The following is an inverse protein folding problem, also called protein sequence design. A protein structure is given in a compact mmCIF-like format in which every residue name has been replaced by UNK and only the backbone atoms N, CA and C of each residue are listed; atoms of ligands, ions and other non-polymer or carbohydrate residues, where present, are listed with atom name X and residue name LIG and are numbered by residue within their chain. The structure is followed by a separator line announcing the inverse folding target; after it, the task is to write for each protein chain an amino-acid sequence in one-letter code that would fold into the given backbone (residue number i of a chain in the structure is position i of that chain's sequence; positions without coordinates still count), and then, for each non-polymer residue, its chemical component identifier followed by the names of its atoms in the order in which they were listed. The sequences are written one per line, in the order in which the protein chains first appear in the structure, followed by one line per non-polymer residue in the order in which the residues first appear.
data_IF_205124468966
#
_entry.id   IF_205124468966
#
_cell.length_a   1.000
_cell.length_b   1.000
_cell.length_c   1.000
_cell.angle_alpha   90.00
_cell.angle_beta   90.00
_cell.angle_gamma   90.00
#
_symmetry.space_group_name_H-M   'P 1'
#
loop_
_entity.id
_entity.type
_entity.pdbx_description
1 polymer ?
#
# COMPACT_ATOMS: atom_id res chain seq x y z
N UNK A 1 -49.60 18.78 -22.23
CA UNK A 1 -48.39 18.81 -22.08
C UNK A 1 -47.61 19.64 -21.52
N UNK A 2 -48.22 21.04 -21.46
CA UNK A 2 -47.97 22.12 -20.80
C UNK A 2 -48.74 22.18 -19.19
N UNK A 3 -49.66 21.54 -19.18
CA UNK A 3 -50.52 21.36 -18.14
C UNK A 3 -50.22 20.58 -17.10
N UNK A 4 -49.39 19.73 -17.63
CA UNK A 4 -48.40 18.33 -16.64
C UNK A 4 -47.07 18.73 -16.01
N UNK A 5 -46.61 20.02 -16.73
CA UNK A 5 -45.64 20.28 -15.85
C UNK A 5 -45.55 21.57 -14.86
N UNK A 6 -47.15 22.15 -15.01
CA UNK A 6 -47.33 23.19 -13.73
C UNK A 6 -47.53 21.96 -13.07
N UNK A 7 -48.23 20.86 -13.10
CA UNK A 7 -48.23 20.30 -11.28
C UNK A 7 -47.44 19.46 -10.44
N UNK A 8 -46.27 19.44 -11.09
CA UNK A 8 -45.19 18.97 -10.15
C UNK A 8 -44.42 19.74 -9.83
N UNK A 9 -44.22 20.93 -10.28
CA UNK A 9 -43.33 21.35 -10.14
C UNK A 9 -43.56 22.77 -8.92
N UNK A 10 -44.25 22.34 -7.69
CA UNK A 10 -44.82 22.77 -6.61
C UNK A 10 -43.77 24.23 -5.54
N UNK A 11 -43.09 25.00 -6.92
CA UNK A 11 -42.67 26.52 -6.08
C UNK A 11 -43.44 27.45 -7.06
N UNK A 12 -44.66 27.62 -6.48
CA UNK A 12 -45.39 29.06 -7.11
C UNK A 12 -44.81 30.05 -6.10
N UNK A 13 -43.93 30.93 -7.02
CA UNK A 13 -43.83 32.40 -6.69
C UNK A 13 -44.68 32.58 -7.35
N UNK A 14 -46.06 33.01 -5.95
CA UNK A 14 -47.24 34.38 -6.89
C UNK A 14 -47.05 35.36 -7.61
N UNK A 15 -47.80 35.76 -8.42
CA UNK A 15 -47.27 36.69 -9.62
C UNK A 15 -47.28 38.07 -8.81
N UNK A 16 -47.37 38.37 -8.14
CA UNK A 16 -46.43 39.65 -7.29
C UNK A 16 -44.96 39.21 -6.81
N UNK A 17 -44.44 38.03 -6.92
CA UNK A 17 -42.91 37.76 -6.83
C UNK A 17 -41.92 37.67 -7.87
N UNK A 18 -42.77 37.08 -9.26
CA UNK A 18 -42.70 37.16 -10.59
C UNK A 18 -42.52 38.56 -10.99
N UNK A 19 -43.44 39.71 -11.10
CA UNK A 19 -43.05 41.06 -10.59
C UNK A 19 -42.62 42.16 -10.02
N UNK A 20 -42.03 41.48 -8.73
CA UNK A 20 -40.90 41.97 -8.22
C UNK A 20 -39.70 41.46 -8.61
N UNK A 21 -39.62 40.18 -9.05
CA UNK A 21 -38.33 39.82 -10.14
C UNK A 21 -38.20 40.29 -11.13
N UNK A 22 -39.31 40.74 -11.74
CA UNK A 22 -39.27 41.37 -13.42
C UNK A 22 -38.34 43.11 -12.87
N UNK A 23 -39.07 43.46 -12.05
CA UNK A 23 -38.22 44.92 -11.21
C UNK A 23 -37.13 44.61 -10.80
N UNK A 24 -36.56 43.77 -10.22
CA UNK A 24 -35.74 43.29 -9.81
C UNK A 24 -34.30 43.42 -10.54
N UNK A 25 -35.07 42.40 -12.06
CA UNK A 25 -33.75 42.28 -13.14
C UNK A 25 -34.06 43.43 -14.37
N UNK A 26 -34.84 44.35 -13.95
CA UNK A 26 -34.57 45.62 -14.49
C UNK A 26 -33.83 46.55 -13.73
N UNK A 27 -33.49 46.55 -12.94
CA UNK A 27 -33.32 47.59 -12.15
C UNK A 27 -31.58 47.45 -11.52
N UNK A 28 -31.30 45.95 -11.16
CA UNK A 28 -29.68 46.21 -11.00
C UNK A 28 -29.47 45.22 -11.37
N UNK A 29 -27.70 46.16 -12.25
CA UNK A 29 -26.90 45.32 -13.17
C UNK A 29 -25.71 44.91 -12.10
N UNK A 30 -25.90 45.29 -10.91
CA UNK A 30 -24.78 45.21 -9.64
C UNK A 30 -25.18 44.41 -8.72
N UNK A 31 -26.01 43.58 -8.58
CA UNK A 31 -25.86 42.32 -7.74
C UNK A 31 -25.15 41.64 -7.20
N UNK A 32 -24.22 41.76 -6.06
CA UNK A 32 -23.27 41.11 -5.81
C UNK A 32 -23.24 39.93 -4.70
N UNK A 33 -24.90 39.29 -4.32
CA UNK A 33 -25.09 38.61 -3.76
C UNK A 33 -24.55 37.16 -4.43
N UNK A 34 -24.20 36.18 -4.18
CA UNK A 34 -23.57 35.10 -4.73
C UNK A 34 -24.88 33.70 -4.64
N UNK A 35 -25.86 33.89 -3.70
CA UNK A 35 -26.78 32.91 -3.27
C UNK A 35 -28.14 33.44 -4.54
N UNK A 36 -28.01 34.72 -4.50
CA UNK A 36 -29.20 35.02 -5.17
C UNK A 36 -28.81 34.90 -6.65
N UNK A 37 -27.68 35.31 -6.90
CA UNK A 37 -27.27 35.02 -8.36
C UNK A 37 -27.20 33.61 -8.80
N UNK A 38 -26.93 32.45 -7.76
CA UNK A 38 -26.98 31.07 -8.48
C UNK A 38 -28.83 30.83 -8.42
N UNK A 39 -29.51 31.44 -7.44
CA UNK A 39 -31.37 31.18 -7.29
C UNK A 39 -31.63 31.53 -8.96
N UNK A 40 -30.94 33.08 -9.39
CA UNK A 40 -31.64 33.35 -10.60
C UNK A 40 -30.92 32.75 -11.59
N UNK A 41 -29.69 31.83 -11.60
CA UNK A 41 -29.46 31.10 -12.71
C UNK A 41 -29.94 29.95 -13.13
N UNK A 42 -30.60 29.12 -11.86
CA UNK A 42 -31.25 28.00 -11.78
C UNK A 42 -32.63 28.17 -12.47
N UNK A 43 -33.02 29.28 -11.80
CA UNK A 43 -34.59 30.43 -12.72
C UNK A 43 -34.67 29.99 -13.71
N UNK A 44 -33.80 30.91 -14.69
CA UNK A 44 -33.32 30.94 -16.39
C UNK A 44 -33.11 29.45 -16.87
N UNK A 45 -32.33 28.82 -16.19
CA UNK A 45 -32.32 27.77 -16.79
C UNK A 45 -33.73 26.89 -16.97
N UNK A 46 -34.37 27.11 -15.92
CA UNK A 46 -35.55 25.84 -16.05
C UNK A 46 -36.20 26.30 -16.65
N UNK A 47 -36.47 27.60 -17.33
CA UNK A 47 -37.09 28.36 -18.38
C UNK A 47 -36.44 28.21 -19.82
N UNK A 48 -35.56 27.40 -19.90
CA UNK A 48 -34.61 27.14 -21.28
C UNK A 48 -34.12 28.44 -21.39
N UNK A 49 -33.99 29.61 -21.11
CA UNK A 49 -33.10 31.07 -21.05
C UNK A 49 -31.59 30.46 -20.61
N UNK A 50 -30.86 29.80 -21.74
CA UNK A 50 -29.45 29.07 -21.42
C UNK A 50 -28.65 30.42 -21.36
N UNK A 51 -28.96 31.31 -22.30
CA UNK A 51 -27.69 32.67 -22.60
C UNK A 51 -27.58 33.58 -21.12
N UNK A 52 -29.02 33.70 -20.82
CA UNK A 52 -28.96 34.67 -19.88
C UNK A 52 -28.61 33.80 -18.46
N UNK A 53 -28.48 32.74 -18.40
CA UNK A 53 -28.07 31.47 -17.55
C UNK A 53 -26.86 31.67 -17.11
N UNK A 54 -26.17 31.44 -18.43
CA UNK A 54 -24.46 31.81 -18.82
C UNK A 54 -24.31 33.12 -17.80
N UNK A 55 -24.50 34.10 -18.36
CA UNK A 55 -24.42 35.44 -17.85
C UNK A 55 -24.38 35.37 -16.85
N UNK A 56 -25.35 34.99 -15.69
CA UNK A 56 -25.35 34.84 -13.86
C UNK A 56 -24.33 34.28 -13.51
N UNK A 57 -24.13 32.85 -13.90
CA UNK A 57 -22.93 31.97 -13.93
C UNK A 57 -21.18 32.64 -14.45
N UNK A 58 -21.04 33.17 -15.17
CA UNK A 58 -19.84 34.57 -15.34
C UNK A 58 -19.61 35.37 -14.11
N UNK A 59 -20.85 35.75 -14.08
CA UNK A 59 -20.70 36.52 -12.60
C UNK A 59 -20.59 36.03 -11.76
N UNK A 60 -21.24 35.02 -11.37
CA UNK A 60 -20.27 34.42 -9.62
C UNK A 60 -19.17 33.69 -10.20
N UNK A 61 -18.44 34.09 -11.10
CA UNK A 61 -17.26 33.08 -11.42
C UNK A 61 -16.56 34.36 -11.15
N UNK A 62 -16.71 35.07 -11.32
CA UNK A 62 -15.87 36.74 -11.43
C UNK A 62 -15.92 37.33 -9.74
N UNK A 63 -16.65 36.85 -9.23
CA UNK A 63 -17.24 37.09 -8.07
C UNK A 63 -16.83 36.71 -7.05
N UNK A 64 -16.12 35.66 -7.13
CA UNK A 64 -16.10 34.36 -5.71
C UNK A 64 -14.47 34.79 -6.20
N UNK A 65 -13.77 35.86 -6.43
CA UNK A 65 -12.45 36.26 -6.06
C UNK A 65 -12.11 37.23 -5.65
N UNK A 66 -13.58 37.69 -5.30
CA UNK A 66 -13.25 39.17 -4.65
C UNK A 66 -13.64 39.24 -2.97
N UNK A 67 -14.16 40.52 -2.69
CA UNK A 67 -14.32 40.76 -1.14
C UNK A 67 -16.08 40.60 -1.45
N UNK A 68 -16.71 39.92 -2.17
CA UNK A 68 -18.21 39.51 -2.15
C UNK A 68 -18.23 38.25 -1.57
N UNK A 69 -17.17 36.77 -1.54
CA UNK A 69 -17.40 35.67 -0.98
C UNK A 69 -18.00 35.06 -0.57
N UNK A 70 -18.61 36.13 0.54
CA UNK A 70 -19.36 35.86 2.09
C UNK A 70 -20.20 34.20 1.64
N UNK A 71 -21.07 34.26 0.89
CA UNK A 71 -21.98 33.00 0.89
C UNK A 71 -22.02 32.56 -0.01
N UNK A 72 -20.97 32.33 -0.92
CA UNK A 72 -20.44 31.49 -2.29
C UNK A 72 -20.41 30.22 -1.33
N UNK A 73 -19.66 29.71 -0.67
CA UNK A 73 -19.95 28.58 0.10
C UNK A 73 -21.34 27.81 1.01
N UNK A 74 -22.68 29.01 0.90
CA UNK A 74 -23.63 28.53 1.45
C UNK A 74 -24.42 27.18 0.86
N UNK A 75 -24.91 26.37 1.71
CA UNK A 75 -25.14 25.26 1.10
C UNK A 75 -26.38 25.22 -0.05
N UNK A 76 -27.60 26.66 -0.14
CA UNK A 76 -28.35 26.90 -1.10
C UNK A 76 -27.43 27.43 -2.14
N UNK A 77 -26.18 27.87 -2.59
CA UNK A 77 -25.61 28.28 -3.76
C UNK A 77 -25.33 26.73 -4.30
N UNK A 78 -24.65 25.94 -3.32
CA UNK A 78 -24.34 24.73 -4.15
C UNK A 78 -25.37 23.91 -4.65
N UNK A 79 -26.49 23.93 -3.80
CA UNK A 79 -27.93 23.21 -4.22
C UNK A 79 -28.04 23.67 -5.44
N UNK A 80 -28.36 25.02 -5.60
CA UNK A 80 -28.70 25.68 -6.71
C UNK A 80 -27.87 25.63 -7.68
N UNK A 81 -26.71 25.46 -8.19
CA UNK A 81 -25.31 24.88 -8.98
C UNK A 81 -25.74 23.69 -9.06
N UNK A 82 -25.82 22.60 -8.16
CA UNK A 82 -25.73 21.31 -8.19
C UNK A 82 -27.15 20.74 -9.03
N UNK A 83 -28.25 21.58 -9.01
CA UNK A 83 -29.70 21.10 -10.06
C UNK A 83 -29.00 21.41 -11.42
N UNK A 84 -28.15 22.60 -11.57
CA UNK A 84 -28.47 23.11 -12.60
C UNK A 84 -27.29 22.26 -13.43
N UNK A 85 -26.39 21.38 -12.64
CA UNK A 85 -25.03 20.80 -12.92
C UNK A 85 -25.88 19.06 -13.62
N UNK A 86 -26.61 18.74 -13.15
CA UNK A 86 -27.45 17.67 -13.16
C UNK A 86 -28.14 16.97 -14.90
N UNK A 87 -27.81 18.29 -14.80
CA UNK A 87 -29.26 18.15 -16.78
C UNK A 87 -28.53 19.24 -17.78
N UNK A 88 -27.50 19.78 -17.35
CA UNK A 88 -27.10 20.63 -18.44
C UNK A 88 -25.90 20.37 -19.52
N UNK A 89 -25.62 21.25 -20.76
CA UNK A 89 -25.04 20.67 -21.28
C UNK A 89 -23.60 20.92 -20.99
N UNK A 90 -21.97 20.22 -22.01
CA UNK A 90 -20.59 20.80 -21.41
C UNK A 90 -20.46 21.84 -21.04
N UNK A 91 -21.24 23.16 -21.53
CA UNK A 91 -20.40 24.41 -21.50
C UNK A 91 -21.04 25.04 -20.11
N UNK A 92 -22.26 24.48 -19.84
CA UNK A 92 -22.59 25.48 -18.72
C UNK A 92 -22.18 24.21 -17.50
N UNK A 93 -22.03 22.95 -17.70
CA UNK A 93 -21.16 22.46 -16.41
C UNK A 93 -19.95 22.63 -16.49
N UNK A 94 -19.48 22.93 -17.04
CA UNK A 94 -17.72 23.63 -17.33
C UNK A 94 -17.44 24.81 -16.23
N UNK A 95 -18.51 25.57 -16.60
CA UNK A 95 -18.42 26.60 -16.00
C UNK A 95 -19.20 26.86 -14.39
N UNK A 96 -19.92 26.04 -13.48
CA UNK A 96 -20.36 25.01 -12.68
C UNK A 96 -19.25 24.63 -12.21
N UNK A 97 -18.47 23.99 -12.68
CA UNK A 97 -17.11 22.93 -12.19
C UNK A 97 -16.11 24.26 -11.80
N UNK A 98 -15.84 25.19 -12.27
CA UNK A 98 -14.75 26.25 -11.88
C UNK A 98 -15.42 26.86 -11.19
N UNK A 99 -17.10 26.88 -10.42
CA UNK A 99 -17.06 27.42 -9.42
C UNK A 99 -17.00 26.74 -8.30
N UNK A 100 -17.27 25.46 -8.13
CA UNK A 100 -16.68 24.55 -7.46
C UNK A 100 -15.35 24.45 -7.21
N UNK A 101 -14.67 24.36 -8.33
CA UNK A 101 -13.53 24.39 -7.53
C UNK A 101 -12.82 25.82 -6.99
N UNK A 102 -13.46 27.22 -6.84
CA UNK A 102 -13.82 28.30 -5.92
C UNK A 102 -14.10 27.77 -4.42
N UNK A 103 -15.27 26.80 -4.64
CA UNK A 103 -15.79 26.48 -3.43
C UNK A 103 -15.31 25.65 -2.46
N UNK A 104 -14.61 24.34 -3.23
CA UNK A 104 -13.77 23.31 -2.73
C UNK A 104 -14.39 22.41 -1.61
N UNK A 105 -16.15 22.26 -1.08
CA UNK A 105 -16.17 21.80 -0.26
C UNK A 105 -16.68 20.46 -0.63
N UNK A 106 -17.19 19.64 0.01
CA UNK A 106 -16.91 18.03 -0.13
C UNK A 106 -18.58 18.16 -0.86
N UNK A 107 -19.69 19.09 -0.20
CA UNK A 107 -20.75 19.49 -0.79
C UNK A 107 -21.34 19.50 -2.33
N UNK A 108 -20.10 19.82 -2.92
CA UNK A 108 -19.92 19.57 -4.58
C UNK A 108 -19.77 18.84 -5.20
N UNK A 109 -19.68 17.77 -4.50
CA UNK A 109 -19.71 16.34 -4.93
C UNK A 109 -21.19 15.44 -5.00
N UNK A 110 -21.85 16.21 -5.86
CA UNK A 110 -23.42 15.54 -6.07
C UNK A 110 -23.10 13.93 -7.25
N UNK A 111 -23.48 12.69 -6.55
CA UNK A 111 -23.32 11.75 -7.60
C UNK A 111 -23.80 11.93 -8.61
N UNK A 112 -24.74 12.55 -9.33
CA UNK A 112 -25.15 13.05 -10.41
C UNK A 112 -24.43 13.97 -11.38
N UNK A 113 -23.50 14.92 -10.43
CA UNK A 113 -22.25 15.66 -11.43
C UNK A 113 -21.24 14.26 -12.17
N UNK A 114 -20.94 13.24 -11.17
CA UNK A 114 -20.02 12.07 -11.83
C UNK A 114 -20.85 11.62 -12.52
N UNK A 115 -21.85 11.01 -12.65
CA UNK A 115 -23.18 10.72 -14.17
C UNK A 115 -22.74 11.33 -15.42
N UNK A 116 -23.02 13.32 -14.97
CA UNK A 116 -22.70 13.60 -16.42
C UNK A 116 -21.32 13.66 -16.61
N UNK A 117 -20.49 13.81 -16.04
CA UNK A 117 -18.89 14.25 -16.78
C UNK A 117 -18.97 12.75 -17.63
N UNK A 118 -19.18 11.65 -16.72
CA UNK A 118 -19.18 10.30 -17.30
C UNK A 118 -19.77 9.68 -18.77
N UNK A 119 -21.14 10.92 -18.89
CA UNK A 119 -21.92 11.00 -20.04
C UNK A 119 -21.27 11.63 -21.27
N UNK A 120 -20.63 12.23 -20.86
CA UNK A 120 -20.29 13.61 -21.93
C UNK A 120 -18.48 13.04 -22.21
N UNK A 121 -17.94 12.16 -21.82
CA UNK A 121 -16.96 11.45 -22.36
C UNK A 121 -15.83 13.01 -22.94
N UNK A 122 -15.61 14.16 -21.98
CA UNK A 122 -15.13 15.12 -22.35
C UNK A 122 -13.63 15.53 -21.35
N UNK A 123 -12.53 15.49 -22.01
CA UNK A 123 -11.32 15.09 -21.62
C UNK A 123 -11.29 16.12 -20.75
N UNK A 124 -11.71 18.03 -20.97
CA UNK A 124 -11.43 19.26 -20.31
C UNK A 124 -12.37 18.76 -19.27
N UNK A 125 -13.52 18.72 -19.16
CA UNK A 125 -14.63 18.42 -17.70
C UNK A 125 -13.89 17.08 -17.17
N UNK A 126 -13.38 16.64 -17.15
CA UNK A 126 -12.11 15.43 -16.45
C UNK A 126 -11.50 15.92 -16.36
N UNK A 127 -10.60 16.65 -16.23
CA UNK A 127 -9.32 17.71 -15.77
C UNK A 127 -9.94 18.41 -14.88
N UNK A 128 -11.07 19.22 -15.55
CA UNK A 128 -11.55 19.99 -14.29
C UNK A 128 -12.36 19.59 -13.26
N UNK A 129 -12.64 18.09 -12.79
CA UNK A 129 -13.30 17.24 -11.74
C UNK A 129 -12.45 16.72 -10.93
N UNK A 130 -10.82 16.56 -11.80
CA UNK A 130 -9.52 16.03 -11.04
C UNK A 130 -9.39 17.48 -9.86
N UNK A 131 -9.41 18.72 -10.79
CA UNK A 131 -8.83 19.75 -9.87
C UNK A 131 -9.33 20.00 -9.00
N UNK A 132 -11.25 19.73 -9.23
CA UNK A 132 -11.97 19.97 -7.84
C UNK A 132 -11.54 18.98 -6.88
N UNK A 133 -11.54 17.58 -7.41
CA UNK A 133 -11.60 16.35 -6.70
C UNK A 133 -10.27 17.28 -5.29
N UNK A 134 -8.96 17.44 -6.04
CA UNK A 134 -7.31 17.53 -5.41
C UNK A 134 -7.96 18.61 -4.71
N UNK A 135 -8.18 19.56 -5.27
CA UNK A 135 -8.83 20.82 -3.89
C UNK A 135 -9.68 20.66 -2.95
N UNK A 136 -10.46 19.62 -3.12
CA UNK A 136 -11.53 19.52 -2.07
C UNK A 136 -10.99 18.76 -0.67
N UNK A 137 -9.58 17.66 -1.36
CA UNK A 137 -9.01 16.60 -1.08
C UNK A 137 -7.81 17.22 0.06
N UNK A 138 -7.04 18.64 -0.32
CA UNK A 138 -6.34 19.26 0.18
C UNK A 138 -6.51 20.26 0.90
N UNK A 139 -7.90 20.34 1.46
CA UNK A 139 -8.92 21.74 2.26
C UNK A 139 -9.33 21.15 3.14
N UNK A 140 -9.95 20.53 3.14
CA UNK A 140 -11.06 19.56 4.03
C UNK A 140 -10.74 18.02 5.03
N UNK A 141 -10.99 18.09 6.27
CA UNK A 141 -10.67 17.37 6.95
C UNK A 141 -10.78 15.81 6.33
N UNK A 142 -9.92 14.77 6.53
CA UNK A 142 -9.79 13.32 5.65
C UNK A 142 -11.00 12.36 6.06
N UNK A 143 -11.20 12.70 7.89
CA UNK A 143 -12.11 11.73 8.26
C UNK A 143 -13.51 12.23 7.53
N UNK A 144 -13.80 13.42 7.83
CA UNK A 144 -14.97 13.82 7.13
C UNK A 144 -15.47 13.60 5.35
N UNK A 145 -14.10 13.16 4.63
CA UNK A 145 -14.27 13.05 3.55
C UNK A 145 -14.44 11.42 2.63
N UNK A 146 -14.08 10.55 3.75
CA UNK A 146 -14.10 8.84 3.74
C UNK A 146 -15.31 8.99 4.42
N UNK A 147 -15.89 9.65 5.36
CA UNK A 147 -16.94 8.78 6.19
C UNK A 147 -18.44 9.98 6.15
N UNK A 148 -18.08 10.46 5.39
CA UNK A 148 -19.23 11.69 5.55
C UNK A 148 -19.67 12.22 3.89
N UNK A 149 -18.94 11.90 2.74
CA UNK A 149 -18.92 12.32 1.24
C UNK A 149 -18.82 11.33 -0.02
N UNK A 150 -18.75 9.76 0.96
CA UNK A 150 -18.10 8.87 -0.59
C UNK A 150 -17.39 9.31 -1.11
N UNK A 151 -16.28 10.05 -0.70
CA UNK A 151 -15.15 10.92 -1.48
C UNK A 151 -14.21 10.00 -2.16
N UNK A 152 -14.28 8.50 -1.65
CA UNK A 152 -13.07 7.31 -2.42
C UNK A 152 -13.73 6.77 -3.85
N UNK A 153 -15.30 6.81 -3.56
CA UNK A 153 -16.02 6.40 -4.94
C UNK A 153 -15.78 7.35 -6.39
N UNK A 154 -15.95 8.77 -5.65
CA UNK A 154 -15.93 9.56 -6.75
C UNK A 154 -14.49 9.63 -7.36
N UNK A 155 -13.40 8.78 -6.81
CA UNK A 155 -11.79 8.97 -7.23
C UNK A 155 -11.58 7.84 -7.67
N UNK A 156 -12.58 6.45 -7.53
CA UNK A 156 -12.71 5.33 -8.09
C UNK A 156 -12.98 4.85 -9.31
N UNK A 157 -14.38 5.86 -9.73
CA UNK A 157 -15.09 5.90 -10.86
C UNK A 157 -14.56 6.88 -11.95
N UNK A 158 -13.98 8.25 -11.22
CA UNK A 158 -13.26 9.08 -12.70
C UNK A 158 -12.18 8.40 -12.81
N UNK A 159 -11.29 7.63 -12.08
CA UNK A 159 -9.70 6.99 -12.54
C UNK A 159 -10.11 6.20 -13.63
N UNK A 160 -11.36 5.83 -13.85
CA UNK A 160 -11.54 4.73 -15.04
C UNK A 160 -11.91 5.71 -15.88
N UNK A 161 -12.14 6.74 -16.34
CA UNK A 161 -12.31 7.89 -17.74
C UNK A 161 -11.36 8.22 -18.16
N UNK A 162 -9.62 8.56 -17.31
CA UNK A 162 -8.74 8.70 -17.39
C UNK A 162 -7.50 8.07 -18.39
N UNK A 163 -7.90 8.68 -19.62
CA UNK A 163 -6.60 8.41 -21.08
C UNK A 163 -5.23 8.89 -20.04
N UNK A 164 -5.23 9.36 -19.59
CA UNK A 164 -3.34 9.75 -18.96
C UNK A 164 -3.50 9.33 -17.25
N UNK A 165 -2.61 8.15 -17.39
CA UNK A 165 -2.10 8.08 -15.80
C UNK A 165 -1.21 8.52 -15.14
N UNK A 166 -0.92 9.82 -15.01
CA UNK A 166 -0.56 11.10 -14.57
C UNK A 166 -1.63 11.44 -13.37
N UNK A 167 -2.65 11.69 -14.17
CA UNK A 167 -3.95 12.21 -13.74
C UNK A 167 -4.37 10.73 -12.68
N UNK A 168 -4.23 10.07 -12.66
CA UNK A 168 -5.09 8.69 -11.78
C UNK A 168 -3.72 8.70 -10.94
N UNK A 169 -2.60 8.79 -10.75
CA UNK A 169 -1.95 8.64 -9.96
C UNK A 169 -1.88 10.31 -8.77
N UNK A 170 -2.45 11.06 -9.29
CA UNK A 170 -2.29 12.34 -8.32
C UNK A 170 -3.83 11.89 -7.33
N UNK A 171 -4.71 11.14 -7.74
CA UNK A 171 -6.01 10.77 -6.87
C UNK A 171 -5.81 9.85 -6.25
N UNK A 172 -4.74 8.61 -6.27
CA UNK A 172 -4.81 7.68 -5.43
C UNK A 172 -3.51 7.55 -4.41
N UNK A 173 -2.73 9.10 -4.68
CA UNK A 173 -1.70 9.62 -3.81
C UNK A 173 -2.42 10.42 -2.41
N UNK A 174 -3.54 10.80 -3.27
CA UNK A 174 -4.41 11.42 -2.30
C UNK A 174 -4.97 10.14 -1.33
N UNK A 175 -5.93 9.28 -1.74
CA UNK A 175 -6.24 8.02 -0.79
C UNK A 175 -5.32 7.18 -0.45
N UNK A 176 -3.95 7.24 -0.88
CA UNK A 176 -2.69 7.21 -0.27
C UNK A 176 -2.17 7.75 1.06
N UNK A 177 -3.05 8.92 1.27
CA UNK A 177 -2.37 9.73 2.41
C UNK A 177 -3.20 9.37 3.76
N UNK A 178 -4.28 8.52 2.68
CA UNK A 178 -5.73 8.67 3.87
C UNK A 178 -5.45 6.99 4.70
N UNK A 179 -4.55 5.96 4.54
CA UNK A 179 -4.18 4.90 4.66
C UNK A 179 -4.67 4.01 6.03
N UNK A 180 -4.54 4.98 6.90
CA UNK A 180 -4.84 4.39 8.65
C UNK A 180 -6.15 3.93 9.19
N UNK A 181 -6.73 3.93 8.11
CA UNK A 181 -8.09 3.61 8.53
C UNK A 181 -9.00 2.47 7.56
N UNK A 182 -9.62 1.42 8.62
CA UNK A 182 -9.83 0.43 7.74
C UNK A 182 -11.73 0.75 6.85
N UNK A 183 -10.81 0.34 5.68
CA UNK A 183 -12.50 1.16 4.95
C UNK A 183 -12.91 0.18 3.65
N UNK A 184 -14.72 -0.36 3.30
CA UNK A 184 -14.90 -0.61 2.52
C UNK A 184 -14.65 -0.57 0.86
N UNK A 185 -13.75 0.65 0.86
CA UNK A 185 -13.73 1.52 -0.48
C UNK A 185 -12.64 1.42 -0.64
N UNK A 186 -11.46 0.63 0.46
CA UNK A 186 -10.19 0.42 0.06
C UNK A 186 -10.30 -0.98 -1.13
N UNK A 187 -11.14 -1.96 -1.02
CA UNK A 187 -11.10 -3.27 -2.35
C UNK A 187 -11.68 -2.45 -3.44
N UNK A 188 -12.19 -1.91 -3.74
CA UNK A 188 -12.82 -1.16 -4.74
C UNK A 188 -11.41 -0.13 -5.31
N UNK A 189 -10.45 0.19 -4.67
CA UNK A 189 -9.23 0.99 -4.96
C UNK A 189 -8.41 -0.38 -5.22
N UNK A 190 -8.35 -1.07 -4.76
CA UNK A 190 -7.10 -2.23 -4.95
C UNK A 190 -8.19 -3.59 -6.42
N UNK A 191 -8.99 -3.13 -6.21
CA UNK A 191 -9.02 -3.84 -7.75
C UNK A 191 -8.76 -3.11 -9.14
N UNK A 192 -8.76 -1.65 -8.72
CA UNK A 192 -8.87 -0.98 -9.82
C UNK A 192 -7.22 -0.28 -9.91
N UNK A 193 -6.63 -0.78 -9.10
CA UNK A 193 -5.18 -0.48 -8.99
C UNK A 193 -4.44 -1.47 -9.97
N UNK A 194 -5.03 -2.62 -9.68
CA UNK A 194 -4.91 -4.06 -10.54
C UNK A 194 -5.40 -4.09 -12.11
N UNK A 195 -6.12 -3.42 -12.05
CA UNK A 195 -6.37 -3.16 -14.19
C UNK A 195 -5.31 -2.44 -14.31
N UNK A 196 -4.67 -1.52 -13.77
CA UNK A 196 -3.89 -0.16 -14.09
C UNK A 196 -2.64 -1.10 -14.17
N UNK A 197 -2.20 -1.64 -13.59
CA UNK A 197 -0.84 -2.17 -13.68
C UNK A 197 -0.31 -2.82 -14.94
N UNK A 198 -0.83 -3.46 -15.59
CA UNK A 198 0.06 -3.75 -17.01
C UNK A 198 0.24 -2.46 -17.67
N UNK A 199 -0.57 -1.17 -17.63
CA UNK A 199 -0.43 0.28 -18.46
C UNK A 199 0.01 1.11 -17.40
N UNK A 200 1.14 0.80 -16.51
CA UNK A 200 1.75 1.66 -15.57
C UNK A 200 3.30 1.49 -15.45
N UNK A 201 4.10 2.66 -16.37
CA UNK A 201 4.92 2.42 -17.01
C UNK A 201 5.99 3.25 -15.73
N UNK A 202 5.23 3.78 -14.65
CA UNK A 202 6.19 4.74 -13.94
C UNK A 202 6.60 4.51 -12.85
N UNK A 203 6.21 3.05 -12.14
CA UNK A 203 6.56 3.15 -10.78
C UNK A 203 5.13 3.52 -9.67
N UNK A 204 4.66 4.27 -9.68
CA UNK A 204 3.45 5.13 -8.78
C UNK A 204 2.31 3.66 -8.22
N UNK A 205 2.07 2.93 -9.48
CA UNK A 205 1.64 1.61 -8.89
C UNK A 205 1.91 0.98 -7.82
N UNK A 206 3.16 0.85 -7.99
CA UNK A 206 3.53 0.02 -6.80
C UNK A 206 3.36 0.61 -5.70
N UNK A 207 3.56 1.72 -5.78
CA UNK A 207 4.20 2.75 -4.23
C UNK A 207 2.89 2.78 -3.42
N UNK A 208 1.69 2.48 -4.53
CA UNK A 208 0.23 2.05 -4.07
C UNK A 208 -0.18 0.80 -3.26
N UNK A 209 0.46 -0.30 -4.25
CA UNK A 209 0.26 -1.10 -3.84
C UNK A 209 1.41 -1.51 -2.35
N UNK A 210 2.31 -0.90 -2.39
CA UNK A 210 3.17 -1.29 -1.12
C UNK A 210 2.21 -0.04 0.15
N UNK A 211 1.73 0.87 -0.17
CA UNK A 211 1.27 1.52 1.11
C UNK A 211 0.01 1.26 1.09
N UNK A 212 -1.01 -0.23 0.04
CA UNK A 212 -1.89 -0.89 0.97
C UNK A 212 -1.71 -1.67 2.15
N UNK A 213 -0.09 -2.60 1.46
CA UNK A 213 -0.11 -4.13 2.13
C UNK A 213 0.84 -3.30 3.41
N UNK A 214 1.19 -2.26 3.43
CA UNK A 214 1.49 -1.51 4.66
C UNK A 214 0.76 -1.09 5.77
N UNK A 215 -0.55 -1.31 5.41
CA UNK A 215 -1.67 -0.64 6.08
C UNK A 215 -1.82 -1.47 7.57
N UNK A 216 -1.55 -1.18 8.75
CA UNK A 216 -1.64 -2.15 10.00
C UNK A 216 -3.16 -3.09 10.21
N UNK A 217 -4.28 -2.06 9.89
CA UNK A 217 -5.62 -2.37 9.88
C UNK A 217 -5.89 -3.68 8.95
N UNK A 218 -5.59 -3.20 7.39
CA UNK A 218 -5.97 -4.05 6.41
C UNK A 218 -5.42 -5.08 6.07
N UNK A 219 -3.91 -5.14 5.81
CA UNK A 219 -2.94 -5.51 5.43
C UNK A 219 -3.57 -7.29 4.38
N UNK A 220 -3.81 -7.43 5.58
CA UNK A 220 -4.16 -9.05 5.16
C UNK A 220 -5.22 -8.99 4.17
N UNK A 221 -6.39 -8.73 4.33
CA UNK A 221 -7.29 -8.41 3.51
C UNK A 221 -6.89 -7.78 1.85
N UNK A 222 -6.34 -6.46 2.14
CA UNK A 222 -5.26 -6.05 0.80
C UNK A 222 -4.36 -7.18 -0.45
N UNK A 223 -3.46 -8.04 0.51
CA UNK A 223 -3.07 -8.94 -0.13
C UNK A 223 -3.32 -10.17 -0.23
N UNK A 224 -4.51 -10.36 0.17
CA UNK A 224 -5.64 -11.30 -0.35
C UNK A 224 -6.39 -11.47 -1.24
N UNK A 225 -6.52 -9.69 -1.63
CA UNK A 225 -7.40 -9.15 -2.94
C UNK A 225 -6.41 -9.08 -4.22
N UNK A 226 -4.79 -8.72 -3.73
CA UNK A 226 -4.01 -8.73 -4.65
C UNK A 226 -3.75 -10.11 -5.27
N UNK A 227 -3.68 -11.25 -4.60
CA UNK A 227 -3.25 -12.28 -5.31
C UNK A 227 -4.27 -12.97 -5.59
N UNK A 228 -5.57 -12.70 -5.59
CA UNK A 228 -6.69 -12.73 -6.82
C UNK A 228 -6.41 -12.85 -7.89
N UNK A 229 -5.36 -11.91 -7.97
CA UNK A 229 -5.01 -11.57 -9.46
C UNK A 229 -3.69 -12.39 -9.91
N UNK A 230 -4.25 -13.24 -11.10
CA UNK A 230 -2.58 -14.33 -11.75
C UNK A 230 -1.70 -13.52 -12.04
N UNK A 231 -1.97 -12.47 -12.74
CA UNK A 231 -0.66 -11.66 -13.35
C UNK A 231 -0.21 -10.73 -12.35
N UNK A 232 -0.59 -10.85 -10.87
CA UNK A 232 0.03 -10.04 -9.52
C UNK A 232 1.48 -10.51 -9.58
N UNK A 233 1.81 -11.52 -9.23
CA UNK A 233 2.66 -12.61 -8.33
C UNK A 233 4.02 -12.35 -9.96
N UNK A 234 3.51 -12.35 -11.07
CA UNK A 234 4.74 -11.99 -12.64
C UNK A 234 4.86 -11.02 -12.65
N UNK A 235 4.27 -10.03 -12.13
CA UNK A 235 4.49 -8.48 -12.48
C UNK A 235 5.48 -8.39 -11.21
N UNK A 236 5.53 -8.80 -10.30
CA UNK A 236 5.94 -8.28 -8.99
C UNK A 236 7.27 -8.62 -8.83
N UNK A 237 7.68 -10.29 -9.71
CA UNK A 237 8.85 -10.85 -10.02
C UNK A 237 9.56 -10.44 -11.53
N UNK A 238 8.93 -9.67 -12.53
CA UNK A 238 9.48 -9.12 -13.12
C UNK A 238 9.86 -7.37 -12.94
N UNK A 239 9.18 -7.23 -12.12
CA UNK A 239 9.83 -5.71 -11.72
C UNK A 239 10.83 -5.87 -10.52
N UNK A 240 11.15 -6.89 -9.81
CA UNK A 240 12.10 -7.40 -8.88
C UNK A 240 13.22 -8.05 -9.64
N UNK A 241 13.25 -8.75 -10.93
CA UNK A 241 13.97 -8.51 -12.23
C UNK A 241 15.07 -8.03 -12.63
N UNK A 242 14.37 -6.51 -12.32
CA UNK A 242 14.74 -5.50 -12.95
C UNK A 242 14.96 -4.20 -12.25
N UNK A 243 15.43 -5.21 -10.87
CA UNK A 243 16.11 -4.13 -9.66
C UNK A 243 15.17 -3.38 -9.10
N UNK A 244 14.02 -3.39 -9.09
CA UNK A 244 13.00 -2.24 -8.46
C UNK A 244 12.56 -2.62 -7.17
N UNK A 245 13.21 -1.29 -6.48
CA UNK A 245 13.28 -1.15 -4.87
C UNK A 245 12.13 -1.41 -4.30
N UNK A 246 10.81 -0.82 -5.07
CA UNK A 246 9.20 -0.89 -4.49
C UNK A 246 9.55 -2.64 -4.79
N UNK A 247 9.74 -3.28 -5.97
CA UNK A 247 9.10 -4.60 -5.77
C UNK A 247 9.71 -5.34 -4.82
N UNK A 248 11.26 -5.43 -4.22
CA UNK A 248 12.00 -5.81 -3.09
C UNK A 248 10.88 -5.73 -1.66
N UNK A 249 10.64 -4.46 -1.52
CA UNK A 249 9.57 -3.77 -0.25
C UNK A 249 8.48 -4.60 -0.21
N UNK A 250 7.44 -4.39 -1.67
CA UNK A 250 6.60 -5.28 -1.81
C UNK A 250 6.46 -6.87 -1.38
N UNK A 251 7.49 -7.50 -2.12
CA UNK A 251 7.70 -9.18 -1.56
C UNK A 251 7.80 -9.10 0.16
N UNK A 252 9.03 -7.95 0.46
CA UNK A 252 9.33 -7.88 2.13
C UNK A 252 8.19 -8.37 2.54
N UNK A 253 7.07 -7.39 2.67
CA UNK A 253 5.83 -7.20 3.40
C UNK A 253 4.76 -8.70 3.06
N UNK A 254 4.70 -9.30 1.77
CA UNK A 254 4.00 -10.34 1.90
C UNK A 254 4.61 -11.87 2.20
N UNK A 255 5.61 -11.35 2.35
CA UNK A 255 6.48 -12.86 3.12
C UNK A 255 6.51 -13.34 4.39
N UNK A 256 6.21 -11.12 5.18
CA UNK A 256 5.71 -11.29 6.88
C UNK A 256 4.31 -11.76 7.03
N UNK A 257 3.34 -11.83 5.88
CA UNK A 257 2.13 -11.82 6.53
C UNK A 257 1.09 -12.81 5.97
N UNK A 258 1.50 -13.12 4.53
CA UNK A 258 0.91 -14.18 3.92
C UNK A 258 2.00 -15.06 3.47
N UNK A 259 1.49 -16.63 3.69
CA UNK A 259 1.98 -17.86 3.75
C UNK A 259 1.40 -18.66 1.97
N UNK A 260 0.52 -17.93 1.39
CA UNK A 260 -0.21 -18.35 0.46
C UNK A 260 0.66 -17.20 -1.09
N UNK A 261 1.15 -15.96 -0.24
CA UNK A 261 1.71 -15.20 -1.55
C UNK A 261 3.25 -15.70 -1.55
N UNK A 262 3.79 -15.86 -0.08
CA UNK A 262 5.08 -16.79 -0.14
C UNK A 262 5.33 -17.73 -0.91
N UNK A 263 4.22 -18.84 -0.90
CA UNK A 263 4.03 -20.15 -1.81
C UNK A 263 4.21 -19.23 -3.20
N UNK A 264 3.33 -18.71 -3.63
CA UNK A 264 3.40 -18.12 -4.89
C UNK A 264 4.54 -17.49 -5.45
N UNK A 265 5.21 -16.79 -4.65
CA UNK A 265 6.83 -16.09 -5.06
C UNK A 265 7.72 -17.45 -5.58
N UNK A 266 7.67 -18.56 -4.16
CA UNK A 266 8.52 -19.51 -4.42
C UNK A 266 8.44 -20.50 -5.75
N UNK A 267 6.89 -20.84 -6.34
CA UNK A 267 7.03 -20.83 -7.54
C UNK A 267 7.28 -19.97 -9.13
N UNK A 268 6.97 -19.00 -8.70
CA UNK A 268 7.60 -18.39 -9.56
C UNK A 268 9.26 -17.28 -9.80
N UNK A 269 9.84 -18.93 -9.16
CA UNK A 269 11.46 -18.68 -8.89
C UNK A 269 12.16 -17.62 -7.74
N UNK A 270 11.43 -16.70 -6.84
CA UNK A 270 12.36 -16.42 -5.88
C UNK A 270 13.48 -16.55 -5.52
N UNK A 271 13.57 -17.50 -4.95
CA UNK A 271 15.20 -18.34 -4.83
C UNK A 271 16.09 -18.12 -5.56
N UNK A 272 15.97 -18.06 -6.66
CA UNK A 272 16.78 -17.98 -7.46
C UNK A 272 16.98 -16.61 -8.12
N UNK A 273 16.51 -15.72 -8.61
CA UNK A 273 16.25 -14.32 -8.78
C UNK A 273 17.08 -13.46 -7.26
N UNK A 274 16.28 -13.71 -6.50
CA UNK A 274 17.18 -13.49 -5.21
C UNK A 274 19.01 -13.31 -4.77
N UNK A 275 18.84 -14.68 -5.42
CA UNK A 275 20.83 -15.61 -5.77
C UNK A 275 21.14 -14.29 -6.43
N UNK A 276 20.71 -14.16 -8.09
CA UNK A 276 21.18 -13.55 -9.01
C UNK A 276 21.62 -12.32 -8.40
N UNK A 277 20.55 -11.82 -7.81
CA UNK A 277 20.44 -10.05 -7.92
C UNK A 277 21.58 -9.95 -6.14
N UNK A 278 21.94 -10.63 -5.59
CA UNK A 278 22.12 -10.38 -4.33
C UNK A 278 23.48 -9.84 -4.49
N UNK A 279 24.50 -10.53 -5.07
CA UNK A 279 26.08 -9.53 -5.09
C UNK A 279 25.97 -8.44 -6.08
N UNK A 280 24.51 -8.72 -7.20
CA UNK A 280 24.62 -7.00 -7.74
C UNK A 280 23.82 -5.74 -7.04
N UNK A 281 23.23 -5.94 -6.13
CA UNK A 281 22.41 -5.03 -5.08
C UNK A 281 22.98 -5.13 -3.84
N UNK A 282 23.93 -4.91 -3.64
CA UNK A 282 24.85 -4.81 -2.29
C UNK A 282 23.92 -3.95 -1.03
N UNK A 283 23.16 -2.98 -1.70
CA UNK A 283 23.14 -1.95 -0.92
C UNK A 283 21.63 -2.71 -0.18
N UNK A 284 20.83 -3.49 -1.22
CA UNK A 284 19.66 -4.08 -0.43
C UNK A 284 20.16 -5.88 0.09
N UNK A 285 21.31 -6.12 0.38
CA UNK A 285 21.70 -7.60 0.78
C UNK A 285 21.14 -7.61 2.26
N UNK A 286 20.68 -7.10 3.43
CA UNK A 286 19.92 -7.39 4.21
C UNK A 286 18.49 -7.27 4.06
N UNK A 287 17.94 -6.83 2.97
CA UNK A 287 16.74 -7.25 3.07
C UNK A 287 16.56 -8.90 2.04
N UNK A 288 17.48 -9.21 1.28
CA UNK A 288 17.34 -10.17 0.68
C UNK A 288 17.31 -11.57 1.62
N UNK A 289 18.51 -11.11 2.72
CA UNK A 289 18.50 -12.25 4.10
C UNK A 289 17.42 -12.53 4.66
N UNK A 290 16.51 -10.95 4.91
CA UNK A 290 15.48 -10.81 5.53
C UNK A 290 14.31 -11.06 4.60
N UNK A 291 14.65 -11.65 4.15
CA UNK A 291 13.37 -12.38 3.07
C UNK A 291 13.45 -14.03 2.82
N UNK A 292 14.69 -14.07 2.58
CA UNK A 292 15.07 -16.12 3.10
C UNK A 292 14.76 -16.29 4.24
N UNK A 293 14.98 -15.26 5.73
CA UNK A 293 14.83 -15.78 6.65
C UNK A 293 12.94 -15.91 7.25
N UNK A 294 12.43 -14.95 6.48
CA UNK A 294 11.00 -15.01 6.31
C UNK A 294 9.98 -15.76 6.64
N UNK A 295 10.62 -16.73 5.04
CA UNK A 295 10.54 -18.09 3.95
C UNK A 295 10.28 -19.62 5.02
N UNK A 296 11.91 -19.37 6.03
CA UNK A 296 11.67 -20.10 6.59
C UNK A 296 10.83 -20.19 8.00
N UNK A 297 9.55 -19.14 8.24
CA UNK A 297 8.77 -19.57 9.30
C UNK A 297 7.62 -20.18 8.52
N UNK A 298 7.33 -20.46 7.53
CA UNK A 298 6.79 -21.16 6.70
C UNK A 298 6.56 -22.46 7.52
N UNK A 299 5.48 -22.99 8.02
CA UNK A 299 4.97 -24.54 7.75
C UNK A 299 4.92 -25.73 6.98
N UNK A 300 5.85 -25.37 6.53
CA UNK A 300 5.80 -26.38 5.09
C UNK A 300 7.30 -27.18 4.81
N UNK A 301 7.44 -28.34 5.17
CA UNK A 301 8.56 -29.00 4.80
C UNK A 301 9.02 -28.88 3.23
N UNK A 302 8.44 -28.68 2.33
CA UNK A 302 8.96 -28.63 1.35
C UNK A 302 8.84 -27.18 0.47
N UNK A 303 8.87 -26.16 1.21
CA UNK A 303 9.47 -25.22 0.93
C UNK A 303 11.11 -25.03 1.66
N UNK A 304 10.84 -25.12 3.06
CA UNK A 304 11.93 -25.37 3.90
C UNK A 304 12.79 -26.04 3.09
N UNK A 305 12.90 -27.30 2.42
CA UNK A 305 13.96 -28.18 1.41
C UNK A 305 14.36 -27.05 0.57
N UNK A 306 13.36 -26.20 -0.21
CA UNK A 306 13.72 -25.72 -1.15
C UNK A 306 14.53 -24.25 -0.99
N UNK A 307 14.64 -23.69 0.31
CA UNK A 307 15.50 -22.87 0.88
C UNK A 307 16.09 -23.28 1.00
N UNK A 308 16.75 -24.37 1.68
CA UNK A 308 17.99 -25.03 2.10
C UNK A 308 19.03 -25.32 1.26
N UNK A 309 18.27 -25.78 0.09
CA UNK A 309 19.24 -26.57 -1.38
C UNK A 309 19.29 -24.92 -2.09
N UNK A 310 19.09 -24.30 -1.76
CA UNK A 310 18.81 -22.63 -2.96
C UNK A 310 20.30 -22.46 -2.68
N UNK A 311 20.54 -22.03 -4.08
CA UNK A 311 21.87 -20.80 -3.85
C UNK A 311 21.86 -19.36 -3.05
N UNK A 312 20.42 -18.95 -3.26
CA UNK A 312 21.34 -17.75 -2.43
C UNK A 312 21.26 -17.93 -0.99
N UNK A 313 20.54 -19.20 0.16
CA UNK A 313 20.72 -19.74 1.16
C UNK A 313 22.23 -19.82 1.71
N UNK A 314 23.33 -20.90 0.71
CA UNK A 314 24.36 -21.45 0.36
C UNK A 314 25.24 -19.87 0.14
N UNK A 315 25.07 -18.88 -0.67
CA UNK A 315 25.50 -17.78 -0.77
C UNK A 315 25.69 -16.99 0.57
N UNK A 316 24.26 -17.06 1.46
CA UNK A 316 24.11 -15.88 2.97
C UNK A 316 24.98 -16.93 3.71
N UNK A 317 25.48 -18.28 4.10
CA UNK A 317 25.96 -19.02 4.72
C UNK A 317 27.71 -18.84 4.73
N UNK A 318 28.13 -18.24 3.38
CA UNK A 318 29.32 -18.48 3.21
C UNK A 318 29.82 -16.61 3.05
N UNK A 319 29.05 -15.90 3.19
CA UNK A 319 29.59 -14.48 3.62
C UNK A 319 30.85 -14.66 4.98
N UNK A 320 31.66 -13.62 4.65
CA UNK A 320 32.40 -13.38 5.96
C UNK A 320 31.86 -12.57 6.72
N UNK A 321 32.59 -12.30 7.96
CA UNK A 321 32.28 -11.45 9.28
C UNK A 321 32.05 -10.14 8.40
N UNK A 322 32.87 -9.61 7.75
CA UNK A 322 33.05 -7.88 7.70
C UNK A 322 31.91 -7.67 6.55
N UNK A 323 31.54 -8.81 6.05
CA UNK A 323 30.06 -8.37 5.17
C UNK A 323 28.52 -8.26 5.57
N UNK A 324 28.65 -8.32 6.94
CA UNK A 324 27.70 -9.01 7.58
C UNK A 324 27.11 -7.68 8.35
N UNK A 325 26.02 -6.77 8.66
CA UNK A 325 25.62 -5.88 9.66
C UNK A 325 24.98 -6.27 10.48
N UNK A 326 25.26 -6.00 11.81
CA UNK A 326 24.08 -6.58 12.59
C UNK A 326 22.84 -6.64 12.56
N UNK A 327 21.91 -6.16 11.69
CA UNK A 327 20.29 -6.88 11.48
C UNK A 327 20.63 -8.07 10.71
N UNK A 328 21.65 -8.55 10.26
CA UNK A 328 21.76 -9.45 9.15
C UNK A 328 22.59 -10.91 10.25
N UNK A 329 23.04 -10.85 10.90
CA UNK A 329 23.32 -11.75 12.20
C UNK A 329 22.07 -11.98 12.63
N UNK A 330 21.04 -10.79 12.81
CA UNK A 330 19.99 -11.71 13.49
C UNK A 330 18.80 -12.26 12.94
N UNK A 331 18.70 -11.89 11.78
CA UNK A 331 18.27 -12.60 10.89
C UNK A 331 18.55 -13.90 10.44
N UNK A 332 19.74 -14.14 10.04
CA UNK A 332 20.57 -15.71 10.33
C UNK A 332 20.34 -16.51 11.01
N UNK A 333 20.84 -15.76 12.36
CA UNK A 333 20.50 -16.62 13.45
C UNK A 333 18.80 -17.19 13.56
N UNK A 334 17.91 -16.92 13.51
CA UNK A 334 16.58 -16.56 13.35
C UNK A 334 16.13 -17.34 12.13
N UNK A 335 16.56 -17.63 11.17
CA UNK A 335 16.48 -18.52 10.13
C UNK A 335 17.27 -19.76 10.16
N UNK A 336 18.10 -20.02 10.91
CA UNK A 336 18.91 -21.15 11.21
C UNK A 336 18.34 -21.78 12.30
N UNK A 337 17.69 -21.19 13.50
CA UNK A 337 16.84 -21.56 14.64
C UNK A 337 15.50 -22.05 14.41
N UNK A 338 14.91 -21.97 13.12
CA UNK A 338 14.02 -22.38 12.33
C UNK A 338 13.74 -23.84 11.63
N UNK A 339 15.03 -23.35 10.87
CA UNK A 339 15.18 -24.45 10.23
C UNK A 339 15.63 -26.09 11.00
N UNK A 340 16.90 -25.71 12.06
CA UNK A 340 16.79 -26.74 13.03
C UNK A 340 15.78 -26.97 14.00
N UNK A 341 14.98 -26.58 14.18
CA UNK A 341 13.52 -26.55 15.27
C UNK A 341 12.72 -27.42 14.11
N UNK A 342 12.46 -27.41 12.93
CA UNK A 342 11.46 -27.66 12.26
C UNK A 342 12.11 -29.09 11.81
N UNK A 343 13.02 -29.11 11.02
CA UNK A 343 14.08 -30.53 10.80
C UNK A 343 13.71 -32.13 11.93
N UNK A 344 12.73 -32.66 11.62
CA UNK A 344 13.62 -34.13 12.18
C UNK A 344 14.12 -34.90 11.16
N UNK A 345 14.33 -34.43 10.16
CA UNK A 345 14.74 -35.02 8.99
C UNK A 345 16.88 -34.91 8.81
N UNK A 346 17.36 -35.80 9.07
CA UNK A 346 18.69 -36.18 9.05
C UNK A 346 19.02 -36.42 8.16
N UNK A 347 18.66 -36.28 6.68
CA UNK A 347 19.81 -35.72 5.54
C UNK A 347 19.95 -34.54 4.96
N UNK A 348 18.80 -33.85 5.35
CA UNK A 348 19.06 -32.50 5.98
C UNK A 348 20.00 -31.60 6.37
N UNK A 349 20.16 -31.79 7.69
CA UNK A 349 21.20 -32.20 8.67
C UNK A 349 22.25 -32.86 8.46
N UNK A 350 22.73 -33.77 7.61
CA UNK A 350 23.71 -34.17 6.53
C UNK A 350 23.85 -33.40 5.34
N UNK A 351 23.20 -33.04 4.71
CA UNK A 351 24.01 -31.78 3.92
C UNK A 351 24.48 -30.54 4.25
N UNK A 352 23.34 -29.96 5.35
CA UNK A 352 24.35 -28.16 6.11
C UNK A 352 25.02 -28.92 6.54
N UNK A 353 26.11 -30.04 6.91
CA UNK A 353 26.90 -30.57 7.73
C UNK A 353 28.10 -30.88 6.69
N UNK A 354 28.50 -31.00 5.91
CA UNK A 354 28.80 -31.16 4.14
C UNK A 354 28.44 -30.85 3.24
N UNK A 355 27.54 -29.93 2.92
CA UNK A 355 27.32 -29.31 1.47
C UNK A 355 27.25 -27.82 1.92
N UNK A 356 27.32 -27.11 2.82
CA UNK A 356 26.88 -25.69 3.03
C UNK A 356 28.46 -24.92 4.25
N UNK A 357 28.41 -23.64 3.98
CA UNK A 357 29.15 -23.13 5.14
C UNK A 357 28.85 -22.61 6.41
N UNK A 358 27.14 -24.21 6.79
CA UNK A 358 26.50 -23.84 7.88
C UNK A 358 27.48 -23.63 9.40
N UNK A 359 28.56 -24.93 9.25
CA UNK A 359 29.49 -24.67 9.96
C UNK A 359 30.33 -23.17 10.16
N UNK A 360 30.78 -22.49 9.50
CA UNK A 360 31.62 -21.59 9.30
C UNK A 360 30.51 -20.14 9.67
N UNK A 361 29.19 -19.94 9.26
CA UNK A 361 28.30 -19.08 9.76
C UNK A 361 27.69 -19.20 11.23
N UNK A 362 27.94 -20.68 12.05
CA UNK A 362 27.81 -20.72 13.15
C UNK A 362 29.14 -19.99 14.23
N UNK A 363 30.27 -20.41 13.72
CA UNK A 363 31.85 -19.35 14.28
C UNK A 363 31.15 -17.73 13.90
N UNK A 364 31.01 -17.64 13.14
CA UNK A 364 30.66 -15.91 12.96
C UNK A 364 29.53 -15.50 14.01
N UNK A 365 28.27 -16.44 14.04
CA UNK A 365 27.45 -15.97 15.01
C UNK A 365 27.55 -15.78 16.47
N UNK A 366 28.85 -17.01 16.86
CA UNK A 366 29.14 -16.98 18.42
C UNK A 366 30.19 -15.99 18.67
N UNK A 367 30.80 -15.44 17.83
CA UNK A 367 31.54 -14.38 18.34
C UNK A 367 30.79 -13.12 18.72
N UNK A 368 29.62 -12.86 17.94
CA UNK A 368 28.84 -11.60 18.35
C UNK A 368 28.00 -11.61 19.92
N UNK A 369 28.78 -11.56 20.81
CA UNK A 369 28.74 -12.33 21.88
C UNK A 369 28.08 -10.69 23.00
N UNK A 370 27.79 -9.75 22.07
CA UNK A 370 27.17 -8.40 22.46
C UNK A 370 25.44 -8.35 22.01
N UNK A 371 25.25 -9.36 20.92
CA UNK A 371 24.22 -9.57 20.29
C UNK A 371 22.98 -10.98 21.02
N UNK A 372 23.01 -10.61 22.35
CA UNK A 372 22.14 -11.63 23.09
C UNK A 372 20.90 -12.74 22.51
N UNK A 373 20.38 -11.82 21.68
CA UNK A 373 19.36 -12.88 20.88
C UNK A 373 20.14 -14.26 19.90
N UNK A 374 21.26 -13.13 19.29
CA UNK A 374 21.92 -14.10 18.01
C UNK A 374 22.60 -14.85 18.79
N UNK A 375 23.31 -15.15 20.12
CA UNK A 375 23.80 -15.79 20.92
C UNK A 375 23.07 -17.11 21.55
N UNK A 376 21.68 -16.67 22.40
CA UNK A 376 21.13 -17.45 22.20
C UNK A 376 20.30 -18.41 21.44
N UNK A 377 19.86 -17.94 20.29
CA UNK A 377 19.42 -18.67 18.99
C UNK A 377 20.85 -19.46 18.36
N UNK A 378 21.97 -19.24 18.48
CA UNK A 378 22.71 -19.92 18.25
C UNK A 378 23.02 -21.18 19.17
N UNK A 379 23.18 -20.59 20.39
CA UNK A 379 23.35 -21.87 21.62
C UNK A 379 21.71 -22.75 21.68
N UNK A 380 20.91 -22.44 21.30
CA UNK A 380 19.39 -23.02 20.89
C UNK A 380 19.31 -24.28 19.83
N UNK A 381 19.82 -23.77 18.51
CA UNK A 381 20.18 -24.64 17.73
C UNK A 381 21.46 -25.53 17.63
N UNK A 382 22.54 -25.23 18.36
CA UNK A 382 23.45 -26.05 18.76
C UNK A 382 23.10 -27.35 19.29
N UNK A 383 22.26 -27.00 20.48
CA UNK A 383 22.03 -28.21 21.16
C UNK A 383 20.82 -28.84 20.80
N UNK A 384 20.24 -27.84 20.12
CA UNK A 384 19.29 -28.95 19.08
C UNK A 384 19.69 -30.39 18.65
N UNK A 385 20.59 -29.45 17.18
CA UNK A 385 21.65 -30.52 16.48
C UNK A 385 22.54 -31.49 17.43
N UNK A 386 23.13 -31.26 18.38
CA UNK A 386 23.46 -32.27 19.18
C UNK A 386 22.42 -33.67 20.05
N UNK A 387 21.30 -33.07 20.28
CA UNK A 387 20.68 -34.33 20.81
C UNK A 387 19.07 -34.39 20.05
N UNK A 388 18.91 -34.40 19.59
CA UNK A 388 17.38 -34.24 18.29
C UNK A 388 17.73 -35.32 17.46
N UNK A 389 18.71 -35.97 16.84
CA UNK A 389 18.76 -36.82 15.55
C UNK A 389 19.50 -38.21 15.81
N UNK A 390 20.66 -38.47 15.87
CA UNK A 390 21.24 -40.10 15.82
C UNK A 390 22.94 -39.59 16.28
N UNK A 391 23.44 -40.56 17.20
CA UNK A 391 24.46 -40.85 17.35
C UNK A 391 25.45 -40.45 16.41
N UNK A 392 25.34 -41.01 15.24
CA UNK A 392 26.66 -40.74 14.09
C UNK A 392 26.57 -38.91 13.49
N UNK A 393 25.19 -38.66 13.02
CA UNK A 393 25.22 -37.17 13.53
C UNK A 393 25.75 -36.68 14.17
N UNK A 394 25.37 -36.56 15.63
CA UNK A 394 25.85 -35.78 16.63
C UNK A 394 27.52 -36.08 16.45
N UNK A 395 27.89 -36.89 16.37
CA UNK A 395 29.82 -37.41 16.31
C UNK A 395 30.40 -36.56 15.24
N UNK A 396 29.25 -36.61 13.51
CA UNK A 396 29.72 -35.75 12.74
C UNK A 396 29.60 -34.11 13.25
N UNK A 397 28.65 -33.79 13.39
CA UNK A 397 28.42 -32.47 14.18
C UNK A 397 29.55 -31.75 15.29
N UNK A 398 29.99 -32.67 16.13
CA UNK A 398 30.88 -33.15 17.03
C UNK A 398 32.40 -32.62 15.98
N UNK A 399 32.67 -33.17 15.43
CA UNK A 399 33.98 -33.32 14.85
C UNK A 399 34.11 -32.26 13.53
N UNK A 400 32.55 -31.82 13.03
CA UNK A 400 33.19 -30.56 12.38
C UNK A 400 33.17 -29.32 13.36
N UNK A 401 32.91 -28.45 14.81
CA UNK A 401 33.27 -27.80 15.01
C UNK A 401 34.61 -28.18 16.29
N UNK A 402 35.25 -29.09 16.13
CA UNK A 402 35.81 -29.16 17.11
C UNK A 402 37.23 -28.59 16.23
N UNK A 403 37.98 -28.07 17.65
CA UNK A 403 39.47 -26.73 17.11
C UNK A 403 39.01 -25.78 16.41
N UNK A 404 37.91 -25.22 15.99
CA UNK A 404 37.34 -23.87 15.68
C UNK A 404 36.44 -23.08 16.91
N UNK A 405 36.46 -22.12 16.42
CA UNK A 405 36.37 -20.97 17.12
C UNK A 405 35.28 -21.28 18.16
N UNK A 406 34.02 -21.99 17.78
CA UNK A 406 32.50 -22.48 18.11
C UNK A 406 33.25 -23.22 19.55
N UNK A 407 33.88 -24.43 19.49
CA UNK A 407 33.97 -25.20 20.54
C UNK A 407 35.13 -24.26 21.66
N UNK A 408 35.60 -23.35 21.24
CA UNK A 408 36.12 -22.47 21.80
C UNK A 408 35.28 -21.48 23.09
N UNK A 409 34.16 -20.76 22.04
CA UNK A 409 32.81 -20.34 22.85
C UNK A 409 31.78 -20.78 23.73
N UNK A 410 31.77 -22.36 23.27
CA UNK A 410 31.08 -23.49 24.14
C UNK A 410 31.73 -23.66 24.97
N UNK A 411 33.01 -23.84 25.35
CA UNK A 411 33.99 -24.14 26.44
C UNK A 411 33.59 -23.06 27.58
N UNK A 412 34.13 -21.68 26.67
CA UNK A 412 33.69 -20.83 28.28
C UNK A 412 32.52 -20.25 28.35
N UNK A 413 31.17 -21.29 27.74
CA UNK A 413 29.72 -20.43 27.78
C UNK A 413 29.24 -19.79 29.17
N UNK A 414 29.84 -20.44 30.32
CA UNK A 414 29.34 -20.05 31.68
C UNK A 414 29.60 -18.76 31.99
N UNK A 415 30.94 -18.14 31.59
CA UNK A 415 30.95 -16.81 31.39
C UNK A 415 30.19 -15.95 30.65
N UNK A 416 29.26 -16.21 29.58
CA UNK A 416 28.53 -15.68 28.71
C UNK A 416 27.05 -15.69 29.36
N UNK A 417 26.92 -16.77 30.18
CA UNK A 417 25.48 -17.48 30.34
C UNK A 417 25.14 -17.54 31.62
N UNK A 418 24.28 -17.80 32.54
CA UNK A 418 23.84 -17.62 33.75
C UNK A 418 22.83 -19.11 33.89
N UNK A 419 22.87 -19.34 32.63
CA UNK A 419 21.58 -20.54 32.88
C UNK A 419 21.93 -21.64 33.05
N UNK A 420 21.90 -22.55 34.25
CA UNK A 420 22.59 -23.84 34.36
C UNK A 420 22.58 -24.80 33.74
N UNK A 421 21.06 -25.13 33.17
CA UNK A 421 20.72 -26.22 32.11
C UNK A 421 20.91 -26.23 30.81
N UNK A 422 21.47 -25.02 30.82
CA UNK A 422 22.28 -24.60 29.07
C UNK A 422 23.85 -25.04 29.09
N UNK A 423 24.16 -24.69 30.28
CA UNK A 423 25.48 -24.68 30.26
C UNK A 423 26.10 -26.37 30.96
N UNK A 424 25.11 -27.12 31.58
CA UNK A 424 25.08 -28.53 31.84
C UNK A 424 24.93 -29.56 30.14
N UNK A 425 23.67 -28.99 29.16
CA UNK A 425 23.52 -29.53 28.34
C UNK A 425 25.08 -29.36 27.11
N UNK A 426 25.66 -27.64 27.65
CA UNK A 426 26.63 -27.98 26.48
C UNK A 426 28.01 -28.84 26.83
N UNK A 427 28.60 -28.94 27.98
CA UNK A 427 29.50 -29.43 28.62
C UNK A 427 29.46 -31.26 28.87
N UNK A 428 28.21 -31.55 28.55
CA UNK A 428 27.55 -32.64 28.20
C UNK A 428 28.36 -33.03 26.51
N UNK A 429 27.89 -32.15 25.74
CA UNK A 429 27.90 -32.50 24.29
C UNK A 429 29.21 -32.58 24.37
N UNK A 430 30.04 -31.58 24.95
CA UNK A 430 31.36 -31.41 24.54
C UNK A 430 32.54 -32.35 25.32
N UNK A 431 31.87 -33.55 26.46
CA UNK A 431 32.21 -34.61 27.01
C UNK A 431 33.21 -33.86 27.58
N UNK A 432 32.80 -32.61 28.53
CA UNK A 432 33.50 -31.68 29.26
C UNK A 432 33.04 -32.14 30.56
N UNK A 433 34.07 -32.67 31.58
CA UNK A 433 33.31 -32.90 32.91
C UNK A 433 33.28 -32.06 34.15
N UNK A 434 32.15 -32.00 34.35
CA UNK A 434 31.65 -30.61 35.67
C UNK A 434 33.00 -31.09 36.87
N UNK A 435 33.70 -30.26 37.24
CA UNK A 435 34.31 -30.15 38.94
C UNK A 435 33.46 -29.68 39.88
#
# INVERSE_FOLDING_TARGET
MLKFVEKELKIHFNRNAQFLFKIRLGVVNDFKDLELLAQYALELYNRGNLQECENYLIKINQYAQSEYSANLKSINTINFLGEIATTCDPHILEMVLNIYQKIYLPECLNPYLLSQIQRFENSDLVQQFIVLLNKIAQNNLVDHLIEQCDFVSYLVEISLLLDKFEEWFQIVELLGSYINQASQYYKQLVMTCIKFIEQDTELSTLQIILAMISCEKDNKDSINYLLTNDKFINLIMDKLERKNLTAISIITKIVEDSDEGTIQFLQHGLLKILSNLFFEMRENQTAFIYITANICFLKNDYVITEVVTSEIFNTILALDEQELEKNDFIYISQMLKQLIRKYSNERLYHYLLTKTDYVYMIGHLMKQYELLEVMQNTISFILHMANSQSDELTKLFRYKISGKPIEYMLTNIQYIFQDINIIEKVYDFLNIKND
#
